data_IF_720616213309
#
_entry.id   IF_720616213309
#
_cell.length_a   1.000
_cell.length_b   1.000
_cell.length_c   1.000
_cell.angle_alpha   90.00
_cell.angle_beta   90.00
_cell.angle_gamma   90.00
#
_symmetry.space_group_name_H-M   'P 1'
#
loop_
_entity.id
_entity.type
_entity.pdbx_description
1 polymer ?
#
# COMPACT_ATOMS: atom_id res chain seq x y z
N UNK A 1 18.20 -0.18 3.27
CA UNK A 1 17.37 0.36 2.34
C UNK A 1 17.70 1.61 2.50
N UNK A 2 18.47 2.45 1.37
CA UNK A 2 18.84 3.77 1.00
C UNK A 2 17.37 4.55 1.27
N UNK A 3 17.34 5.55 1.71
CA UNK A 3 16.11 6.17 1.64
C UNK A 3 15.23 7.32 0.37
N UNK A 4 16.30 7.30 -0.47
CA UNK A 4 16.20 8.37 -1.50
C UNK A 4 16.96 7.27 -3.17
N UNK A 5 16.10 6.22 -3.36
CA UNK A 5 16.27 5.34 -4.52
C UNK A 5 15.69 6.37 -5.54
N UNK A 6 15.75 6.63 -6.71
CA UNK A 6 14.90 7.69 -7.51
C UNK A 6 13.68 6.12 -7.90
N UNK A 7 14.35 5.23 -7.66
CA UNK A 7 13.60 3.54 -7.99
C UNK A 7 11.60 3.72 -7.44
N UNK A 8 11.73 4.38 -5.82
CA UNK A 8 10.05 4.90 -5.42
C UNK A 8 9.65 6.42 -5.13
N UNK A 9 8.94 6.17 -4.62
CA UNK A 9 8.15 7.28 -4.28
C UNK A 9 7.22 7.40 -3.09
N UNK A 10 6.59 8.52 -2.41
CA UNK A 10 5.11 8.13 -1.24
C UNK A 10 4.00 7.78 -2.46
N UNK A 11 3.34 6.56 -1.86
CA UNK A 11 2.27 6.66 -2.53
C UNK A 11 0.89 7.32 -2.94
N UNK A 12 0.91 8.40 -2.36
CA UNK A 12 -0.04 9.54 -2.55
C UNK A 12 0.72 10.60 -3.76
N UNK A 13 1.85 10.65 -3.25
CA UNK A 13 2.44 11.98 -4.37
C UNK A 13 2.41 11.43 -5.93
N UNK A 14 2.34 9.97 -6.11
CA UNK A 14 2.32 9.34 -7.67
C UNK A 14 0.97 9.47 -8.08
N UNK A 15 -0.32 10.43 -7.39
CA UNK A 15 -1.50 10.65 -7.68
C UNK A 15 -1.60 12.05 -8.47
N UNK A 16 0.16 12.79 -8.29
CA UNK A 16 0.00 13.99 -8.63
C UNK A 16 -0.47 14.11 -10.01
N UNK A 17 -0.23 13.35 -11.00
CA UNK A 17 -0.45 13.42 -12.73
C UNK A 17 -1.85 13.45 -13.15
N UNK A 18 -3.00 13.05 -11.90
CA UNK A 18 -4.23 12.34 -11.88
C UNK A 18 -4.97 13.79 -11.34
N UNK A 19 -6.52 13.98 -11.41
CA UNK A 19 -7.35 14.81 -11.30
C UNK A 19 -7.54 14.90 -9.53
N UNK A 20 -6.76 14.15 -8.93
CA UNK A 20 -6.82 13.81 -7.34
C UNK A 20 -6.13 15.00 -7.02
N UNK A 21 -4.94 15.45 -7.77
CA UNK A 21 -3.60 15.99 -7.59
C UNK A 21 -4.78 17.63 -7.31
N UNK A 22 -6.18 17.63 -7.67
CA UNK A 22 -6.78 19.02 -7.87
C UNK A 22 -7.61 19.29 -6.14
N UNK A 23 -7.88 18.30 -5.58
CA UNK A 23 -8.92 18.04 -4.61
C UNK A 23 -7.93 17.86 -3.19
N UNK A 24 -6.68 17.48 -3.44
CA UNK A 24 -5.48 16.69 -2.70
C UNK A 24 -4.30 17.43 -2.04
N UNK A 25 -3.98 17.88 -1.03
CA UNK A 25 -2.76 18.52 -0.79
C UNK A 25 -1.87 17.38 -0.52
N UNK A 26 -0.74 17.13 -1.72
CA UNK A 26 -0.35 15.58 -1.74
C UNK A 26 1.35 15.63 -0.54
N UNK A 27 0.95 17.22 -0.70
CA UNK A 27 2.74 17.18 0.27
C UNK A 27 1.89 17.39 1.89
N UNK A 28 0.80 17.09 2.52
CA UNK A 28 0.36 16.59 3.64
C UNK A 28 0.09 15.14 4.02
N UNK A 29 -0.18 14.80 2.76
CA UNK A 29 -0.61 13.50 2.63
C UNK A 29 0.91 12.46 3.64
N UNK A 30 0.21 11.11 4.09
CA UNK A 30 1.00 10.74 5.20
C UNK A 30 1.76 9.67 4.33
N UNK A 31 3.42 9.39 4.61
CA UNK A 31 4.15 8.77 4.08
C UNK A 31 4.31 7.54 4.38
N UNK A 32 3.63 6.70 5.06
CA UNK A 32 4.09 5.56 5.61
C UNK A 32 3.79 4.20 4.36
N UNK A 33 3.28 4.63 3.45
CA UNK A 33 3.05 3.34 1.79
C UNK A 33 3.93 3.98 0.87
N UNK A 34 5.01 3.49 0.43
CA UNK A 34 5.16 3.89 -1.02
C UNK A 34 4.87 3.00 -2.53
N UNK A 35 5.49 3.56 -3.59
CA UNK A 35 5.06 2.63 -4.92
C UNK A 35 6.08 2.92 -5.49
N UNK A 36 6.35 1.50 -6.53
CA UNK A 36 7.75 2.14 -7.28
C UNK A 36 7.23 3.32 -8.59
N UNK A 37 8.28 3.41 -9.09
CA UNK A 37 7.79 4.22 -10.52
C UNK A 37 7.33 3.64 -11.61
N UNK A 38 7.33 2.07 -12.17
CA UNK A 38 6.91 1.59 -12.70
C UNK A 38 5.15 1.32 -12.66
N UNK A 39 4.79 0.93 -10.95
CA UNK A 39 3.51 1.27 -10.90
C UNK A 39 2.94 2.58 -10.54
N UNK A 40 3.37 3.67 -10.48
CA UNK A 40 3.02 4.84 -10.81
C UNK A 40 2.93 5.42 -12.09
N UNK A 41 3.37 4.78 -13.01
CA UNK A 41 3.46 5.50 -14.76
C UNK A 41 2.84 4.47 -15.26
N UNK A 42 1.14 4.90 -15.33
CA UNK A 42 0.50 4.07 -15.91
C UNK A 42 -0.60 4.93 -17.04
N UNK A 43 -0.19 6.07 -17.28
CA UNK A 43 -0.83 6.43 -18.76
C UNK A 43 0.17 7.23 -19.11
N UNK A 44 0.64 6.58 -20.17
CA UNK A 44 0.70 7.61 -21.55
C UNK A 44 -0.44 8.51 -22.32
N UNK A 45 -0.65 9.70 -21.99
CA UNK A 45 -1.65 10.41 -22.42
C UNK A 45 -2.60 11.06 -21.11
N UNK A 46 -1.97 11.92 -20.49
CA UNK A 46 -2.52 12.70 -19.38
C UNK A 46 -3.90 13.36 -19.77
N UNK A 47 -4.60 12.99 -18.39
CA UNK A 47 -6.06 13.13 -18.49
C UNK A 47 -7.03 12.25 -18.54
N UNK A 48 -6.59 11.05 -18.25
CA UNK A 48 -7.84 10.35 -17.74
C UNK A 48 -7.88 9.57 -16.32
N UNK A 49 -8.65 9.87 -15.80
CA UNK A 49 -8.44 9.39 -14.43
C UNK A 49 -9.31 7.81 -14.44
N UNK A 50 -9.06 7.30 -15.29
CA UNK A 50 -10.21 5.68 -15.18
C UNK A 50 -8.94 4.82 -15.08
N UNK A 51 -7.65 5.20 -15.13
CA UNK A 51 -6.71 3.69 -15.07
C UNK A 51 -5.29 3.76 -13.82
N UNK A 52 -5.87 4.33 -12.46
CA UNK A 52 -4.92 3.94 -12.27
C UNK A 52 -5.00 2.12 -11.42
N UNK A 53 -3.75 1.70 -11.38
CA UNK A 53 -3.65 0.19 -11.57
C UNK A 53 -3.68 -0.35 -10.02
N UNK A 54 -4.92 -0.98 -9.68
CA UNK A 54 -5.13 -2.19 -8.97
C UNK A 54 -3.75 -2.38 -8.39
N UNK A 55 -3.72 -1.95 -6.77
CA UNK A 55 -3.04 -2.22 -5.83
C UNK A 55 -2.79 -3.47 -5.83
N UNK A 56 -1.83 -4.47 -6.04
CA UNK A 56 -2.59 -5.84 -5.72
C UNK A 56 -0.64 -6.48 -5.14
N UNK A 57 0.22 -5.96 -5.47
CA UNK A 57 1.46 -6.53 -5.60
C UNK A 57 2.26 -5.83 -4.26
N UNK A 58 2.30 -6.04 -3.06
CA UNK A 58 3.04 -5.26 -1.99
C UNK A 58 3.95 -6.28 -1.27
N UNK A 59 5.38 -5.36 -1.60
CA UNK A 59 6.42 -5.42 -0.66
C UNK A 59 6.86 -5.52 1.00
N UNK A 60 7.11 -5.78 1.38
CA UNK A 60 6.67 -5.97 3.16
C UNK A 60 8.16 -6.29 3.32
N UNK A 61 9.15 -5.35 4.65
CA UNK A 61 10.18 -6.40 5.14
C UNK A 61 9.38 -7.21 5.91
N UNK A 62 9.58 -8.72 6.29
CA UNK A 62 9.74 -9.37 7.14
C UNK A 62 10.13 -8.98 8.79
N UNK A 63 8.91 -9.29 9.67
CA UNK A 63 9.45 -9.33 11.12
C UNK A 63 10.80 -9.81 11.67
N UNK A 64 11.42 -8.70 12.49
CA UNK A 64 12.91 -9.46 12.62
C UNK A 64 12.80 -9.46 14.04
N UNK A 65 13.46 -10.38 14.94
CA UNK A 65 13.86 -10.83 16.44
C UNK A 65 13.87 -9.46 17.46
N UNK A 66 14.33 -8.21 16.35
CA UNK A 66 14.48 -6.99 17.35
C UNK A 66 13.70 -5.95 16.75
N UNK A 67 12.55 -6.69 15.83
CA UNK A 67 11.43 -5.55 15.28
C UNK A 67 10.76 -6.14 14.51
N UNK A 68 9.44 -6.73 15.54
CA UNK A 68 8.43 -7.66 15.22
C UNK A 68 7.08 -7.41 14.26
N UNK A 69 7.33 -5.81 13.47
CA UNK A 69 6.28 -5.54 13.10
C UNK A 69 7.30 -4.84 12.02
N UNK A 70 6.36 -5.02 10.79
CA UNK A 70 6.87 -3.90 9.52
C UNK A 70 7.50 -2.65 9.17
N UNK A 71 8.58 -2.76 8.76
CA UNK A 71 9.15 -1.46 8.91
C UNK A 71 8.86 -0.56 7.18
N UNK A 72 8.58 -1.36 6.26
CA UNK A 72 8.31 -0.81 4.96
C UNK A 72 7.08 -1.19 4.46
N UNK A 73 6.43 -0.41 3.47
CA UNK A 73 5.35 -0.90 2.83
C UNK A 73 5.29 -0.65 1.49
N UNK A 74 5.51 -1.07 0.51
CA UNK A 74 5.99 -0.95 -1.10
C UNK A 74 5.18 -1.34 -2.20
N UNK A 75 4.30 -0.97 -2.67
CA UNK A 75 3.24 -1.48 -4.23
C UNK A 75 3.86 -1.29 -5.27
N UNK A 76 4.29 -2.49 -5.94
CA UNK A 76 5.24 -2.60 -7.23
C UNK A 76 3.82 -2.93 -8.56
N UNK A 77 4.63 -3.22 -9.58
CA UNK A 77 3.95 -2.99 -10.51
C UNK A 77 3.63 -4.60 -10.71
N UNK A 78 2.51 -5.84 -11.38
CA UNK A 78 2.65 -7.00 -11.71
C UNK A 78 4.03 -7.42 -12.50
N UNK A 79 4.55 -6.06 -13.22
CA UNK A 79 5.58 -6.57 -14.08
C UNK A 79 7.25 -6.94 -13.14
N UNK A 80 7.17 -5.87 -12.39
CA UNK A 80 8.10 -5.93 -11.04
C UNK A 80 8.29 -7.16 -10.41
N UNK A 81 7.14 -7.51 -9.90
CA UNK A 81 6.72 -8.71 -8.90
C UNK A 81 7.08 -10.16 -9.91
N UNK A 82 6.54 -10.08 -10.53
CA UNK A 82 7.08 -11.54 -11.63
C UNK A 82 8.56 -11.17 -12.16
N UNK A 83 9.11 -9.88 -12.50
CA UNK A 83 10.70 -10.09 -12.55
C UNK A 83 11.25 -10.44 -11.14
N UNK A 84 11.09 -9.79 -10.09
CA UNK A 84 11.68 -9.87 -8.82
C UNK A 84 11.09 -11.06 -8.35
N UNK A 85 10.50 -11.83 -8.61
CA UNK A 85 9.92 -13.51 -7.69
C UNK A 85 11.30 -13.81 -7.64
N UNK A 86 12.07 -14.21 -8.80
CA UNK A 86 13.00 -15.33 -7.83
C UNK A 86 14.34 -14.59 -6.99
N UNK A 87 14.46 -13.48 -7.30
CA UNK A 87 15.41 -12.91 -6.51
C UNK A 87 14.48 -13.04 -4.73
N UNK A 88 13.13 -12.17 -4.28
CA UNK A 88 12.11 -12.47 -3.70
C UNK A 88 12.35 -13.76 -2.72
N UNK A 89 12.12 -14.59 -3.54
CA UNK A 89 12.41 -16.61 -2.91
C UNK A 89 13.05 -16.43 -2.47
N UNK A 90 14.02 -16.07 -2.34
CA UNK A 90 15.65 -16.23 -1.89
C UNK A 90 16.05 -14.91 -1.37
N UNK A 91 15.06 -14.10 -0.46
CA UNK A 91 15.75 -12.79 0.10
C UNK A 91 14.79 -13.36 1.75
N UNK A 92 15.69 -12.98 2.70
CA UNK A 92 15.23 -13.03 4.01
C UNK A 92 14.79 -11.67 4.77
N UNK A 93 14.76 -10.85 3.75
CA UNK A 93 15.05 -9.20 3.80
C UNK A 93 13.39 -8.26 3.08
N UNK A 94 12.96 -9.11 2.18
CA UNK A 94 11.39 -8.52 2.11
C UNK A 94 10.73 -9.94 1.49
N UNK A 95 9.67 -9.86 2.06
CA UNK A 95 8.41 -10.70 1.28
C UNK A 95 7.84 -9.90 0.04
N UNK A 96 7.26 -11.10 -0.92
CA UNK A 96 5.96 -10.55 -1.64
C UNK A 96 4.57 -10.68 -1.03
N UNK A 97 3.47 -9.83 -0.64
CA UNK A 97 2.58 -10.43 -0.38
C UNK A 97 1.62 -9.88 -1.57
N UNK A 98 -0.07 -10.55 -1.69
CA UNK A 98 -0.66 -10.39 -2.24
C UNK A 98 -2.02 -9.43 -1.67
N UNK A 99 -2.50 -8.81 -2.44
CA UNK A 99 -3.38 -7.51 -1.60
C UNK A 99 -4.88 -7.50 -2.38
N UNK A 100 -5.76 -7.72 -1.47
CA UNK A 100 -6.80 -6.96 -2.28
C UNK A 100 -6.89 -6.19 -0.99
N UNK A 101 -8.20 -4.98 -1.86
CA UNK A 101 -8.77 -3.70 -1.10
C UNK A 101 -10.09 -4.39 -0.92
N UNK A 102 -11.37 -4.26 0.07
CA UNK A 102 -12.03 -4.60 0.62
C UNK A 102 -13.32 -3.97 -0.38
N UNK A 103 -13.99 -4.28 -1.20
CA UNK A 103 -14.93 -3.85 -2.06
C UNK A 103 -16.20 -3.56 -1.58
N UNK A 104 -16.59 -4.16 -0.72
CA UNK A 104 -17.57 -4.48 -0.26
C UNK A 104 -18.06 -5.11 1.34
N UNK A 105 -18.66 -5.01 2.51
CA UNK A 105 -18.91 -5.12 3.13
C UNK A 105 -19.54 -6.82 3.42
N UNK A 106 -19.82 -7.47 2.06
CA UNK A 106 -20.15 -8.57 2.33
C UNK A 106 -19.17 -9.76 1.88
N UNK A 107 -18.07 -9.20 1.80
CA UNK A 107 -16.92 -10.23 1.90
C UNK A 107 -16.00 -10.16 2.80
N UNK A 108 -15.07 -11.20 3.05
CA UNK A 108 -14.06 -11.13 3.97
C UNK A 108 -12.72 -10.38 4.04
N UNK A 109 -12.81 -9.28 4.47
CA UNK A 109 -11.31 -8.51 4.29
C UNK A 109 -10.16 -9.77 3.96
N UNK A 110 -9.41 -9.05 2.54
CA UNK A 110 -8.51 -9.23 2.01
C UNK A 110 -7.38 -8.53 1.92
N UNK A 111 -6.75 -7.23 2.88
CA UNK A 111 -5.94 -6.82 3.03
C UNK A 111 -5.37 -6.60 4.00
N UNK A 112 -5.33 -8.17 4.75
CA UNK A 112 -4.26 -8.60 5.83
C UNK A 112 -3.20 -8.81 5.80
N UNK A 113 -2.51 -8.80 4.07
CA UNK A 113 -1.45 -9.38 3.47
C UNK A 113 -0.98 -10.57 3.93
N UNK A 114 -1.76 -11.94 3.99
CA UNK A 114 -1.45 -12.80 4.79
C UNK A 114 -2.49 -13.88 3.40
N UNK A 115 -2.81 -13.45 2.65
CA UNK A 115 -3.47 -14.20 1.39
C UNK A 115 -2.28 -15.12 0.72
N UNK A 116 -1.13 -14.25 0.32
CA UNK A 116 -0.55 -15.19 -0.45
C UNK A 116 0.99 -14.36 -0.34
N UNK A 117 2.42 -14.90 0.62
CA UNK A 117 3.37 -14.26 0.87
C UNK A 117 3.99 -15.20 0.09
N UNK A 118 5.66 -14.66 -0.46
CA UNK A 118 6.98 -15.02 -0.73
C UNK A 118 7.80 -14.53 -0.34
N UNK A 119 9.15 -14.90 0.10
CA UNK A 119 8.63 -16.58 0.38
C UNK A 119 7.88 -16.73 2.03
N UNK A 120 7.38 -17.85 2.25
CA UNK A 120 5.88 -18.16 3.16
C UNK A 120 7.01 -17.32 4.53
N UNK A 121 5.61 -16.36 5.06
CA UNK A 121 6.75 -15.99 6.31
C UNK A 121 5.07 -16.25 7.15
N UNK A 122 5.59 -16.47 8.73
CA UNK A 122 5.20 -16.90 9.76
C UNK A 122 4.04 -15.12 9.82
N UNK A 123 2.89 -15.79 10.54
CA UNK A 123 1.61 -14.39 10.52
C UNK A 123 2.55 -13.02 10.57
N UNK A 124 2.18 -12.05 9.42
CA UNK A 124 3.28 -10.80 9.29
C UNK A 124 1.82 -10.15 10.05
N UNK A 125 2.46 -9.13 11.09
CA UNK A 125 1.79 -8.31 12.04
C UNK A 125 2.29 -6.68 11.14
N UNK A 126 0.98 -6.49 10.36
CA UNK A 126 1.15 -4.91 10.23
C UNK A 126 0.75 -3.96 11.26
N UNK A 127 1.66 -3.22 11.55
CA UNK A 127 0.92 -1.91 12.40
C UNK A 127 -0.27 -0.98 11.21
N UNK A 128 -1.07 -0.73 12.29
CA UNK A 128 -2.35 0.00 11.98
C UNK A 128 -2.23 1.25 10.91
N UNK A 129 -0.84 1.64 10.76
CA UNK A 129 -0.68 3.00 9.75
C UNK A 129 -0.63 2.52 8.17
N UNK A 130 -0.01 1.33 8.49
CA UNK A 130 0.43 0.99 7.36
C UNK A 130 -0.88 0.52 6.66
N UNK A 131 -1.40 -0.67 7.16
CA UNK A 131 -3.32 -0.94 7.13
C UNK A 131 -3.41 0.37 6.48
N UNK A 132 -4.41 1.37 6.91
CA UNK A 132 -4.32 2.14 7.10
C UNK A 132 -4.19 3.24 5.70
N UNK A 133 -2.86 3.29 5.84
CA UNK A 133 -2.62 3.96 4.46
C UNK A 133 -2.33 3.05 3.04
N UNK A 134 -2.50 2.03 2.99
CA UNK A 134 -2.58 0.79 2.05
C UNK A 134 -4.68 0.81 1.50
N UNK A 135 -5.09 0.72 2.55
CA UNK A 135 -6.23 0.65 1.91
C UNK A 135 -6.79 2.02 1.50
N UNK A 136 -6.27 2.99 2.29
CA UNK A 136 -6.84 4.52 1.74
C UNK A 136 -6.36 4.42 0.50
N UNK A 137 -4.95 4.53 0.37
CA UNK A 137 -4.17 4.72 -1.49
C UNK A 137 -4.98 3.76 -2.20
N UNK A 138 -5.15 2.57 -1.73
CA UNK A 138 -6.43 1.21 -3.03
C UNK A 138 -7.71 2.12 -3.06
N UNK A 139 -8.02 2.90 -2.58
CA UNK A 139 -9.27 3.02 -2.74
C UNK A 139 -10.42 2.74 -1.98
N UNK A 140 -9.88 1.73 -1.09
CA UNK A 140 -11.15 0.49 0.01
C UNK A 140 -11.99 1.94 0.79
N UNK A 141 -13.59 1.80 1.03
CA UNK A 141 -14.34 2.23 0.91
C UNK A 141 -15.18 1.71 2.33
N UNK A 142 -14.59 0.80 2.57
CA UNK A 142 -15.63 -0.62 3.84
C UNK A 142 -14.53 -0.96 4.93
N UNK A 143 -15.49 -0.44 6.03
CA UNK A 143 -14.09 -0.46 7.19
C UNK A 143 -14.68 -1.64 8.19
N UNK A 144 -14.65 -2.51 8.87
CA UNK A 144 -14.94 -4.39 9.03
C UNK A 144 -15.28 -3.89 10.96
N UNK A 145 -15.00 -2.13 11.28
CA UNK A 145 -15.43 -1.87 12.75
C UNK A 145 -15.57 -0.44 12.73
N UNK A 146 -16.23 0.26 13.75
CA UNK A 146 -16.30 1.71 13.98
C UNK A 146 -15.22 2.04 13.95
N UNK A 147 -14.07 1.27 14.95
CA UNK A 147 -12.73 1.45 15.29
C UNK A 147 -12.30 1.82 13.97
N UNK A 148 -12.13 1.09 13.38
CA UNK A 148 -11.61 1.01 12.06
C UNK A 148 -11.75 2.69 11.31
N UNK A 149 -12.96 2.58 11.31
CA UNK A 149 -13.59 3.91 10.44
C UNK A 149 -12.73 5.57 11.19
N UNK A 150 -13.25 5.08 12.73
CA UNK A 150 -12.78 6.31 13.36
C UNK A 150 -11.08 6.67 13.05
N UNK A 151 -10.06 5.65 12.79
CA UNK A 151 -8.91 5.76 12.75
C UNK A 151 -8.67 5.59 11.53
N UNK A 152 -9.23 5.70 10.24
CA UNK A 152 -9.47 5.98 8.98
C UNK A 152 -9.54 7.50 8.71
N UNK A 153 -10.41 8.20 9.78
CA UNK A 153 -11.03 9.71 9.74
C UNK A 153 -9.38 10.25 10.28
N UNK A 154 -9.10 9.51 11.71
CA UNK A 154 -8.09 10.48 11.94
C UNK A 154 -6.68 10.60 11.37
N UNK A 155 -6.31 9.46 10.23
CA UNK A 155 -5.22 9.07 9.41
C UNK A 155 -5.41 10.14 8.23
N UNK A 156 -6.82 10.97 7.95
CA UNK A 156 -7.17 11.40 6.91
C UNK A 156 -7.35 13.31 8.10
N UNK A 157 -7.38 13.18 8.41
CA UNK A 157 -7.33 14.65 9.37
C UNK A 157 -9.12 15.06 9.42
N UNK A 158 -9.66 13.94 9.37
CA UNK A 158 -10.93 14.27 9.85
C UNK A 158 -11.62 14.29 11.26
N UNK A 159 -11.83 15.38 11.86
CA UNK A 159 -11.83 15.34 13.18
C UNK A 159 -13.73 14.76 13.13
N UNK A 160 -14.07 13.39 13.48
CA UNK A 160 -15.63 12.85 14.29
C UNK A 160 -15.59 13.59 15.25
N UNK A 161 -16.28 14.75 16.06
CA UNK A 161 -16.33 15.11 16.97
C UNK A 161 -16.86 14.02 18.02
N UNK A 162 -16.56 13.13 17.83
CA UNK A 162 -16.57 11.90 18.94
C UNK A 162 -15.79 12.18 20.62
#
# INVERSE_FOLDING_TARGET
MAADSPARMPAFASLSATSAARYLDLGTCPRHVYVSRDFAQTVEGGGSNYTQRPVQWVLVSPPRSYAPTIDTVMVISPYEAQMLLPAIQKSTSVALCLYAPRPNQGYRALDALDLYTVPEQPDVCVPPQFAIGLNVFAGQLYFGSELEAIRVCHYLGINLGL
#
